data_IF_013850222203
#
_entry.id   IF_013850222203
#
_cell.length_a   1.000
_cell.length_b   1.000
_cell.length_c   1.000
_cell.angle_alpha   90.00
_cell.angle_beta   90.00
_cell.angle_gamma   90.00
#
_symmetry.space_group_name_H-M   'P 1'
#
loop_
_entity.id
_entity.type
_entity.pdbx_description
1 polymer ?
#
# COMPACT_ATOMS: atom_id res chain seq x y z
N UNK A 1 3.42 -0.10 -13.69
CA UNK A 1 2.95 0.31 -12.54
C UNK A 1 3.88 -0.09 -11.09
N UNK A 2 4.09 0.60 -10.52
CA UNK A 2 5.04 0.66 -9.20
C UNK A 2 3.97 0.03 -7.60
N UNK A 3 4.78 -0.56 -7.16
CA UNK A 3 4.16 -0.38 -5.69
C UNK A 3 5.31 -0.40 -4.87
N UNK A 4 4.64 1.20 -3.89
CA UNK A 4 5.68 1.33 -2.99
C UNK A 4 5.51 1.10 -1.52
N UNK A 5 6.24 0.76 -0.61
CA UNK A 5 6.55 0.34 0.67
C UNK A 5 5.85 1.71 1.35
N UNK A 6 5.45 2.52 1.20
CA UNK A 6 4.40 3.84 2.00
C UNK A 6 3.17 4.32 1.40
N UNK A 7 2.72 5.59 2.15
CA UNK A 7 1.32 6.14 1.53
C UNK A 7 1.59 6.64 0.03
N UNK A 8 0.15 6.82 -0.38
CA UNK A 8 -0.11 7.54 -1.69
C UNK A 8 -1.13 8.77 -1.12
N UNK A 9 -2.25 8.54 -1.39
CA UNK A 9 -3.72 9.58 -1.07
C UNK A 9 -3.81 9.21 0.24
N UNK A 10 -3.22 8.92 0.97
CA UNK A 10 -3.38 8.08 2.74
C UNK A 10 -2.21 9.15 3.41
N UNK A 11 -1.77 10.32 3.22
CA UNK A 11 -1.04 11.34 3.78
C UNK A 11 -1.45 12.36 3.97
N UNK A 12 -1.07 13.48 5.37
CA UNK A 12 -1.40 14.80 5.37
C UNK A 12 -2.14 15.42 4.29
N UNK A 13 -0.94 15.61 2.91
CA UNK A 13 -0.95 16.27 2.31
C UNK A 13 -1.62 16.19 0.83
N UNK A 14 -2.57 14.81 1.53
CA UNK A 14 -2.67 14.25 -0.05
C UNK A 14 -1.65 13.43 -1.10
N UNK A 15 -0.86 13.62 -0.51
CA UNK A 15 0.81 13.57 -1.52
C UNK A 15 1.91 12.55 -0.81
N UNK A 16 1.65 11.87 -0.73
CA UNK A 16 2.90 10.52 -0.03
C UNK A 16 3.49 9.98 -0.95
N UNK A 17 4.52 9.25 -0.71
CA UNK A 17 5.83 8.87 -1.20
C UNK A 17 4.98 8.12 -2.93
N UNK A 18 4.07 7.52 -2.42
CA UNK A 18 3.89 6.57 -4.19
C UNK A 18 3.25 8.02 -4.50
N UNK A 19 2.49 8.61 -4.59
CA UNK A 19 1.87 9.86 -5.12
C UNK A 19 3.41 10.79 -5.97
N UNK A 20 4.24 10.83 -4.92
CA UNK A 20 5.35 11.63 -5.65
C UNK A 20 6.29 10.94 -6.29
N UNK A 21 6.59 9.76 -5.96
CA UNK A 21 7.36 8.64 -7.23
C UNK A 21 6.69 8.34 -8.61
N UNK A 22 5.16 8.10 -8.21
CA UNK A 22 4.44 7.99 -9.29
C UNK A 22 4.39 9.70 -10.11
N UNK A 23 4.45 10.40 -10.07
CA UNK A 23 4.21 11.33 -10.74
C UNK A 23 6.00 11.90 -11.10
N UNK A 24 7.27 11.27 -10.78
CA UNK A 24 8.31 11.52 -11.41
C UNK A 24 8.83 10.83 -12.29
N UNK A 25 8.31 9.74 -12.44
CA UNK A 25 8.15 8.74 -12.90
C UNK A 25 7.40 8.52 -14.30
N UNK A 26 6.13 8.70 -14.18
CA UNK A 26 5.27 9.24 -15.11
C UNK A 26 4.41 7.30 -15.17
N UNK A 27 4.32 6.80 -14.44
CA UNK A 27 3.64 5.35 -14.15
C UNK A 27 2.71 5.58 -12.90
N UNK A 28 1.71 4.81 -12.94
CA UNK A 28 0.55 4.11 -12.70
C UNK A 28 1.36 3.74 -11.13
N UNK A 29 1.32 4.34 -9.87
CA UNK A 29 2.01 3.71 -8.56
C UNK A 29 0.86 3.30 -7.54
N UNK A 30 0.81 2.70 -6.33
CA UNK A 30 0.32 2.43 -5.38
C UNK A 30 1.30 2.48 -4.21
N UNK A 31 0.66 2.89 -3.01
CA UNK A 31 0.96 2.76 -1.92
C UNK A 31 0.60 1.73 -0.95
N UNK A 32 1.41 1.17 -0.41
CA UNK A 32 1.46 -0.36 0.43
C UNK A 32 2.14 -0.37 1.13
N UNK A 33 1.89 0.52 2.37
CA UNK A 33 1.61 0.75 3.44
C UNK A 33 1.74 -0.53 5.09
N UNK A 34 2.55 -1.06 5.76
CA UNK A 34 2.90 -1.69 6.65
C UNK A 34 1.78 -1.27 8.25
N UNK A 35 1.54 0.35 8.23
CA UNK A 35 0.63 1.12 9.20
C UNK A 35 -0.20 2.29 8.47
N UNK A 36 -0.75 2.72 9.44
CA UNK A 36 -1.57 3.68 8.74
C UNK A 36 -0.73 5.24 9.01
N UNK A 37 -0.85 6.21 8.34
CA UNK A 37 -0.33 7.37 8.80
C UNK A 37 -1.42 8.23 9.23
N UNK A 38 -2.69 8.45 8.19
CA UNK A 38 -3.92 9.53 8.80
C UNK A 38 -4.64 8.80 8.23
N UNK A 39 -6.25 9.18 8.64
CA UNK A 39 -7.40 8.57 8.99
C UNK A 39 -7.36 7.26 9.86
N UNK A 40 -8.79 6.68 9.48
CA UNK A 40 -9.44 6.00 10.81
C UNK A 40 -9.82 4.80 9.65
N UNK A 41 -9.73 3.42 10.26
CA UNK A 41 -10.71 2.65 9.11
C UNK A 41 -11.13 1.73 10.01
N UNK A 42 -12.12 0.92 10.06
CA UNK A 42 -12.51 -0.60 10.47
C UNK A 42 -11.71 -1.79 10.51
N UNK A 43 -11.77 -2.73 11.30
CA UNK A 43 -11.04 -3.98 11.15
C UNK A 43 -11.80 -4.76 9.84
N UNK A 44 -11.15 -4.60 8.51
CA UNK A 44 -11.69 -5.59 7.79
C UNK A 44 -12.21 -7.19 8.04
N UNK A 45 -13.21 -7.88 6.97
CA UNK A 45 -13.30 -9.26 7.44
C UNK A 45 -12.33 -9.83 7.24
N UNK A 46 -12.36 -11.13 8.06
CA UNK A 46 -11.22 -11.93 8.16
C UNK A 46 -10.60 -12.80 6.75
N UNK A 47 -11.44 -12.53 6.17
CA UNK A 47 -11.13 -13.52 4.56
C UNK A 47 -9.96 -12.49 3.72
N UNK A 48 -9.70 -13.22 3.10
CA UNK A 48 -8.90 -12.54 1.94
C UNK A 48 -9.27 -11.97 1.00
N UNK A 49 -8.88 -10.42 0.77
CA UNK A 49 -9.75 -9.95 -0.04
C UNK A 49 -10.67 -8.58 0.69
N UNK A 50 -11.06 -8.77 1.64
CA UNK A 50 -11.81 -8.19 2.31
C UNK A 50 -11.35 -6.90 3.00
N UNK A 51 -11.96 -5.98 2.48
CA UNK A 51 -10.91 -4.33 2.83
C UNK A 51 -12.20 -3.90 3.73
N UNK A 52 -11.70 -2.54 4.67
CA UNK A 52 -12.49 -1.43 5.03
C UNK A 52 -12.21 -0.03 4.29
N UNK A 53 -12.52 1.07 4.11
CA UNK A 53 -12.30 2.24 4.09
C UNK A 53 -11.28 2.92 4.60
N UNK A 54 -9.88 3.64 4.57
CA UNK A 54 -9.43 4.52 5.22
C UNK A 54 -10.12 5.61 5.18
N UNK A 55 -10.78 6.61 6.40
CA UNK A 55 -11.41 8.36 6.00
C UNK A 55 -10.46 9.00 6.92
N UNK A 56 -10.22 10.30 5.56
CA UNK A 56 -9.27 11.20 6.92
C UNK A 56 -10.14 12.80 6.31
N UNK A 57 -10.38 13.05 7.28
CA UNK A 57 -11.57 14.36 7.44
C UNK A 57 -12.64 14.25 6.14
N UNK A 58 -13.49 12.82 6.50
CA UNK A 58 -14.42 12.76 5.88
C UNK A 58 -14.16 12.40 4.28
N UNK A 59 -13.16 12.25 3.81
CA UNK A 59 -12.38 11.98 2.98
C UNK A 59 -12.29 10.51 2.74
N UNK A 60 -12.66 9.69 1.39
CA UNK A 60 -11.61 8.39 1.43
C UNK A 60 -10.53 7.86 0.82
N UNK A 61 -9.52 8.11 1.76
CA UNK A 61 -7.97 7.95 1.19
C UNK A 61 -6.83 7.00 0.90
N UNK A 62 -7.62 5.53 1.45
CA UNK A 62 -7.17 4.57 0.84
C UNK A 62 -8.24 3.16 1.16
N UNK A 63 -7.83 1.97 1.70
CA UNK A 63 -8.35 0.72 2.51
C UNK A 63 -7.15 0.19 3.22
N UNK A 64 -7.87 -0.36 4.16
CA UNK A 64 -7.20 -1.27 5.08
C UNK A 64 -7.33 -3.04 4.36
N UNK A 65 -6.47 -3.40 3.88
CA UNK A 65 -6.94 -4.42 3.12
C UNK A 65 -6.72 -5.81 3.38
N UNK A 66 -7.43 -7.39 3.73
CA UNK A 66 -7.09 -8.46 4.08
C UNK A 66 -6.13 -9.04 2.82
N UNK A 67 -4.76 -8.81 2.69
CA UNK A 67 -4.17 -9.27 1.90
C UNK A 67 -3.78 -10.85 2.28
N UNK A 68 -4.17 -11.32 3.65
CA UNK A 68 -3.58 -13.27 3.84
C UNK A 68 -4.56 -13.26 4.71
N UNK A 69 -5.88 -14.31 4.60
CA UNK A 69 -6.41 -14.51 5.46
C UNK A 69 -6.05 -14.64 7.32
N UNK A 70 -6.79 -14.13 8.10
CA UNK A 70 -6.36 -13.68 9.62
C UNK A 70 -4.90 -13.22 10.11
N UNK A 71 -4.86 -12.70 9.21
CA UNK A 71 -3.56 -11.54 9.36
C UNK A 71 -3.54 -10.10 9.17
N UNK A 72 -2.91 -9.65 9.89
CA UNK A 72 -3.13 -7.96 10.12
C UNK A 72 -3.24 -7.36 8.96
N UNK A 73 -4.10 -6.16 8.90
CA UNK A 73 -4.28 -5.89 7.25
C UNK A 73 -3.23 -5.60 6.60
N UNK A 74 -3.41 -4.57 5.32
CA UNK A 74 -2.15 -3.80 4.69
C UNK A 74 -3.07 -2.67 4.28
N UNK A 75 -2.35 -1.40 4.43
CA UNK A 75 -2.60 -0.65 4.07
C UNK A 75 -2.66 0.04 2.55
N UNK A 76 -3.46 -0.06 2.12
CA UNK A 76 -3.53 0.64 0.16
C UNK A 76 -4.41 2.09 -0.05
N UNK A 77 -3.33 3.02 -0.88
CA UNK A 77 -3.60 4.10 -0.73
C UNK A 77 -3.37 4.39 -2.40
N UNK A 78 -4.43 4.98 -3.46
CA UNK A 78 -3.97 5.48 -5.31
C UNK A 78 -2.37 6.50 -4.88
N UNK A 79 -1.97 5.84 -5.39
CA UNK A 79 -0.76 7.02 -6.08
C UNK A 79 -1.00 8.13 -7.20
N UNK A 80 -0.29 7.71 -8.14
CA UNK A 80 -0.88 8.26 -9.62
C UNK A 80 -1.26 7.38 -10.46
N UNK A 81 -2.11 7.97 -11.23
CA UNK A 81 -2.79 7.68 -12.51
C UNK A 81 -3.26 6.42 -11.84
N UNK A 82 -4.12 6.20 -10.86
CA UNK A 82 -4.83 4.79 -10.10
C UNK A 82 -5.93 5.21 -9.63
N UNK A 83 -7.04 4.42 -9.63
CA UNK A 83 -8.17 4.05 -8.71
C UNK A 83 -8.13 3.56 -7.23
N UNK A 84 -8.91 3.79 -6.24
CA UNK A 84 -8.77 2.55 -5.15
C UNK A 84 -9.01 1.60 -5.61
N UNK A 85 -10.42 1.05 -5.99
CA UNK A 85 -10.53 -0.35 -6.61
C UNK A 85 -9.20 -0.87 -7.20
N UNK A 86 -8.39 -0.03 -8.16
CA UNK A 86 -7.39 -0.73 -9.35
C UNK A 86 -6.30 -1.04 -8.73
N UNK A 87 -6.25 -0.12 -7.36
CA UNK A 87 -4.88 -0.75 -6.36
C UNK A 87 -5.22 -1.28 -5.20
N UNK A 88 -6.60 -2.24 -4.80
CA UNK A 88 -6.52 -3.11 -3.66
C UNK A 88 -6.29 -4.31 -4.75
N UNK A 89 -7.07 -4.33 -6.45
CA UNK A 89 -7.20 -5.02 -6.76
C UNK A 89 -5.71 -6.00 -7.38
N UNK A 90 -4.67 -4.91 -7.76
CA UNK A 90 -2.75 -5.01 -7.78
C UNK A 90 -2.20 -5.70 -6.74
N UNK A 91 -2.85 -5.01 -5.43
CA UNK A 91 -1.98 -5.20 -3.84
C UNK A 91 -2.55 -6.66 -3.82
N UNK A 92 -3.90 -6.84 -4.05
CA UNK A 92 -3.78 -8.14 -3.77
C UNK A 92 -3.36 -9.50 -4.97
N UNK A 93 -3.14 -8.84 -5.96
CA UNK A 93 -2.66 -9.59 -7.13
C UNK A 93 -1.50 -9.93 -6.68
N UNK A 94 -0.44 -9.24 -6.34
CA UNK A 94 0.66 -9.11 -5.96
C UNK A 94 1.25 -10.29 -4.69
N UNK A 95 -0.09 -10.23 -3.76
CA UNK A 95 0.44 -10.50 -2.83
C UNK A 95 -0.06 -12.16 -2.72
N UNK A 96 1.47 -12.73 -1.98
CA UNK A 96 1.27 -14.09 -1.95
C UNK A 96 1.19 -14.32 -0.11
N UNK A 97 1.99 -13.50 0.93
CA UNK A 97 2.16 -12.82 1.89
C UNK A 97 1.40 -11.84 2.30
N UNK A 98 1.59 -10.90 3.92
CA UNK A 98 1.03 -9.75 3.99
C UNK A 98 1.37 -8.51 3.34
N UNK A 99 2.58 -8.59 2.62
CA UNK A 99 3.18 -7.58 1.46
C UNK A 99 3.46 -7.93 0.17
N UNK A 100 2.81 -7.45 -0.62
CA UNK A 100 2.82 -7.38 -2.15
C UNK A 100 4.72 -8.35 -2.26
N UNK A 101 4.44 -9.47 -2.95
CA UNK A 101 5.54 -10.21 -3.50
C UNK A 101 6.85 -8.88 -4.01
N UNK A 102 6.67 -7.84 -5.30
CA UNK A 102 7.63 -6.73 -5.33
C UNK A 102 8.27 -6.23 -4.42
N UNK A 103 7.41 -5.64 -3.41
CA UNK A 103 8.15 -4.85 -2.20
C UNK A 103 8.63 -5.56 -1.48
N UNK A 104 8.53 -7.27 -1.31
CA UNK A 104 8.42 -7.97 -0.20
C UNK A 104 10.34 -8.22 -0.92
N UNK A 105 10.21 -7.96 -2.20
CA UNK A 105 11.87 -8.94 -3.14
C UNK A 105 12.66 -7.74 -3.05
N UNK A 106 12.54 -5.99 -2.98
CA UNK A 106 12.99 -5.21 -3.02
C UNK A 106 13.38 -4.96 -1.49
N UNK A 107 12.77 -5.15 -0.43
CA UNK A 107 13.26 -5.38 0.77
C UNK A 107 14.64 -6.24 1.09
N UNK A 108 14.15 -7.23 0.55
CA UNK A 108 14.80 -8.30 0.56
C UNK A 108 16.69 -8.19 0.45
N UNK A 109 16.24 -7.61 -1.02
CA UNK A 109 17.43 -7.61 -2.06
C UNK A 109 18.50 -6.17 -0.97
N UNK A 110 17.58 -5.31 -0.83
CA UNK A 110 17.90 -4.15 -0.05
C UNK A 110 18.84 -4.16 1.51
N UNK A 111 18.16 -5.24 2.31
CA UNK A 111 18.81 -6.27 3.55
C UNK A 111 20.01 -6.36 3.02
N UNK A 112 20.20 -7.89 2.16
CA UNK A 112 21.08 -8.27 1.35
C UNK A 112 22.22 -7.54 1.32
N UNK A 113 22.50 -6.22 0.76
CA UNK A 113 23.78 -5.16 -0.41
C UNK A 113 23.74 -4.93 1.22
N UNK A 114 23.06 -4.64 2.12
CA UNK A 114 22.97 -3.21 3.56
C UNK A 114 24.22 -4.39 4.71
N UNK A 115 24.39 -5.82 4.35
CA UNK A 115 24.95 -7.08 5.35
C UNK A 115 26.53 -7.04 4.48
N UNK A 116 26.48 -6.79 3.26
CA UNK A 116 27.47 -7.28 2.31
C UNK A 116 28.72 -6.22 2.38
N UNK A 117 27.65 -4.93 2.73
CA UNK A 117 28.78 -3.82 2.77
C UNK A 117 28.92 -2.88 4.39
N UNK A 118 29.04 -4.10 5.00
CA UNK A 118 29.35 -3.77 5.65
C UNK A 118 30.77 -4.92 6.80
#
# INVERSE_FOLDING_TARGET
LCLFDGQGLAHPRRFGLACHMGLLLDLPSVGCAKSVLVGEHGEPGRARGAWSPIRDEGERVGAAVRTRAGVRPLFVSPGHRIGLAAAIRWALACSRYRVPEPIRLAEQLVNRLKREAR
#
